data_IF_909424940243
#
_entry.id   IF_909424940243
#
_cell.length_a   1.000
_cell.length_b   1.000
_cell.length_c   1.000
_cell.angle_alpha   90.00
_cell.angle_beta   90.00
_cell.angle_gamma   90.00
#
_symmetry.space_group_name_H-M   'P 1'
#
loop_
_entity.id
_entity.type
_entity.pdbx_description
1 polymer ?
#
# COMPACT_ATOMS: atom_id res chain seq x y z
N UNK A 1 23.07 1.20 -21.67
CA UNK A 1 22.29 0.17 -21.42
C UNK A 1 21.01 0.65 -21.09
N UNK A 2 19.65 0.63 -21.56
CA UNK A 2 19.00 0.88 -20.60
C UNK A 2 18.66 0.06 -19.68
N UNK A 3 18.31 0.04 -18.30
CA UNK A 3 18.20 -0.72 -17.72
C UNK A 3 16.65 -1.31 -17.49
N UNK A 4 16.89 -2.40 -17.69
CA UNK A 4 15.54 -3.81 -17.77
C UNK A 4 14.60 -3.35 -16.25
N UNK A 5 13.43 -3.14 -16.14
CA UNK A 5 12.09 -3.15 -15.18
C UNK A 5 12.33 -4.69 -14.62
N UNK A 6 12.97 -5.61 -15.01
CA UNK A 6 11.88 -6.96 -14.41
C UNK A 6 12.50 -7.19 -13.26
N UNK A 7 13.34 -5.98 -12.18
CA UNK A 7 13.71 -6.28 -11.03
C UNK A 7 12.95 -5.87 -9.97
N UNK A 8 12.23 -5.07 -10.59
CA UNK A 8 10.79 -4.14 -9.85
C UNK A 8 9.83 -4.95 -9.88
N UNK A 9 8.95 -4.30 -9.31
CA UNK A 9 7.53 -4.69 -8.69
C UNK A 9 6.56 -4.30 -9.82
N UNK A 10 7.02 -3.17 -10.23
CA UNK A 10 6.42 -2.37 -11.58
C UNK A 10 6.37 -2.44 -12.83
N UNK A 11 7.90 -3.09 -13.25
CA UNK A 11 7.98 -3.44 -14.55
C UNK A 11 7.78 -5.44 -14.58
N UNK A 12 8.53 -5.92 -13.28
CA UNK A 12 8.76 -7.32 -13.21
C UNK A 12 7.49 -8.34 -12.66
N UNK A 13 8.09 -8.87 -11.13
CA UNK A 13 7.50 -10.08 -10.88
C UNK A 13 5.76 -9.68 -10.05
N UNK A 14 5.44 -8.23 -9.78
CA UNK A 14 4.40 -7.78 -9.43
C UNK A 14 3.22 -7.47 -10.37
N UNK A 15 3.65 -8.11 -11.67
CA UNK A 15 2.39 -7.57 -13.08
C UNK A 15 0.97 -8.20 -12.82
N UNK A 16 1.03 -9.48 -12.45
CA UNK A 16 0.09 -10.24 -12.06
C UNK A 16 -0.79 -9.56 -11.20
N UNK A 17 -0.21 -9.34 -9.54
CA UNK A 17 -1.15 -8.98 -8.67
C UNK A 17 -1.53 -8.01 -9.17
N UNK A 18 -0.69 -6.38 -10.09
CA UNK A 18 -1.38 -5.34 -9.91
C UNK A 18 -2.74 -5.76 -11.10
N UNK A 19 -2.41 -6.49 -12.22
CA UNK A 19 -3.55 -7.05 -12.98
C UNK A 19 -5.18 -7.05 -12.25
N UNK A 20 -4.59 -8.22 -10.87
CA UNK A 20 -5.73 -9.14 -10.15
C UNK A 20 -6.26 -7.75 -9.06
N UNK A 21 -5.92 -6.65 -8.69
CA UNK A 21 -6.34 -6.15 -8.06
C UNK A 21 -6.96 -4.90 -8.35
N UNK A 22 -7.05 -4.48 -10.01
CA UNK A 22 -6.99 -3.72 -10.78
C UNK A 22 -6.11 -2.50 -10.09
N UNK A 23 -4.85 -2.23 -9.86
CA UNK A 23 -3.77 -1.28 -9.62
C UNK A 23 -4.86 -0.36 -8.71
N UNK A 24 -5.35 -1.02 -8.18
CA UNK A 24 -5.79 -0.15 -6.55
C UNK A 24 -5.43 -0.80 -5.75
N UNK A 25 -5.24 0.09 -3.93
CA UNK A 25 -4.41 -0.29 -2.84
C UNK A 25 -5.45 -1.02 -1.96
N UNK A 26 -5.25 -2.42 -1.68
CA UNK A 26 -6.02 -2.84 -1.11
C UNK A 26 -5.92 -2.77 0.30
N UNK A 27 -5.67 -1.80 1.04
CA UNK A 27 -6.05 -1.26 2.43
C UNK A 27 -6.39 0.07 2.44
N UNK A 28 -6.39 0.72 1.59
CA UNK A 28 -6.70 2.19 1.35
C UNK A 28 -7.37 2.75 0.20
N UNK A 29 -7.76 1.83 -0.98
CA UNK A 29 -8.60 2.36 -2.16
C UNK A 29 -7.92 3.45 -2.89
N UNK A 30 -6.32 4.00 -2.37
CA UNK A 30 -5.66 4.52 -3.53
C UNK A 30 -5.72 3.73 -5.01
N UNK A 31 -6.19 4.98 -5.90
CA UNK A 31 -6.28 4.27 -7.19
C UNK A 31 -4.91 4.90 -8.34
N UNK A 32 -4.13 3.51 -8.39
CA UNK A 32 -3.02 4.20 -9.10
C UNK A 32 -3.09 3.87 -10.91
N UNK A 33 -4.12 4.14 -11.13
CA UNK A 33 -4.60 3.65 -12.73
C UNK A 33 -4.19 4.99 -13.99
N UNK A 34 -3.35 6.06 -13.08
CA UNK A 34 -2.84 7.32 -13.39
C UNK A 34 -0.84 7.18 -13.57
N UNK A 35 -0.47 7.79 -14.53
CA UNK A 35 0.58 7.37 -14.55
C UNK A 35 1.78 7.72 -13.33
N UNK A 36 1.46 8.87 -12.68
CA UNK A 36 2.04 9.16 -11.30
C UNK A 36 1.62 8.61 -10.08
N UNK A 37 0.05 7.78 -9.96
CA UNK A 37 -0.53 7.08 -9.37
C UNK A 37 0.51 6.02 -9.30
N UNK A 38 0.16 5.82 -10.38
CA UNK A 38 0.94 3.99 -10.63
C UNK A 38 2.34 3.77 -10.29
N UNK A 39 2.95 5.29 -9.98
CA UNK A 39 4.55 5.15 -9.77
C UNK A 39 4.34 4.30 -8.05
N UNK A 40 3.44 5.08 -7.61
CA UNK A 40 3.13 5.09 -6.09
C UNK A 40 3.02 3.93 -5.46
N UNK A 41 2.28 2.34 -6.38
CA UNK A 41 1.80 1.37 -5.81
C UNK A 41 3.29 0.29 -6.39
N UNK A 42 3.26 -0.44 -4.90
CA UNK A 42 3.89 -1.42 -4.94
C UNK A 42 3.46 -3.13 -4.48
N UNK A 43 4.36 -3.91 -4.38
CA UNK A 43 3.36 -5.26 -4.10
C UNK A 43 3.86 -5.21 -2.26
N UNK A 44 2.85 -5.41 -1.70
CA UNK A 44 2.98 -5.84 0.18
C UNK A 44 2.87 -7.23 0.00
N UNK A 45 4.08 -8.46 1.17
CA UNK A 45 3.57 -9.22 1.31
C UNK A 45 2.33 -9.21 2.63
N UNK A 46 1.59 -9.99 2.52
CA UNK A 46 0.51 -9.95 3.56
C UNK A 46 0.77 -10.64 5.54
N UNK A 47 1.25 -11.71 5.15
CA UNK A 47 2.22 -12.13 6.06
C UNK A 47 3.87 -11.45 5.02
N UNK A 48 4.97 -10.96 6.24
CA UNK A 48 6.09 -10.33 5.83
C UNK A 48 6.55 -11.46 5.62
N UNK A 49 8.27 -11.35 4.93
CA UNK A 49 8.89 -12.13 4.58
C UNK A 49 9.80 -12.62 5.93
N UNK A 50 10.05 -11.49 6.91
CA UNK A 50 10.72 -11.64 7.69
C UNK A 50 10.03 -12.52 9.49
N UNK A 51 8.49 -13.41 8.71
CA UNK A 51 7.85 -13.45 9.67
C UNK A 51 7.59 -14.95 8.68
N UNK A 52 8.06 -15.04 7.99
CA UNK A 52 7.64 -16.83 6.98
C UNK A 52 6.53 -16.35 6.22
N UNK A 53 6.21 -15.32 5.42
CA UNK A 53 5.22 -15.15 4.55
C UNK A 53 6.45 -15.59 2.98
N UNK A 54 5.77 -16.14 2.12
CA UNK A 54 6.02 -16.54 0.77
C UNK A 54 6.12 -15.34 -0.43
N UNK A 55 6.81 -15.66 -1.54
CA UNK A 55 6.54 -14.75 -2.89
C UNK A 55 5.14 -15.49 -3.34
N UNK A 56 4.13 -16.29 -2.94
CA UNK A 56 3.03 -17.18 -3.72
C UNK A 56 2.01 -16.05 -4.05
N UNK A 57 1.40 -16.15 -5.10
CA UNK A 57 0.47 -15.14 -5.12
C UNK A 57 -0.68 -14.54 -4.05
N UNK A 58 -0.93 -15.87 -3.61
CA UNK A 58 -2.02 -15.60 -2.52
C UNK A 58 -1.05 -15.06 -0.91
N UNK A 59 -0.37 -14.88 -1.18
CA UNK A 59 0.45 -13.93 -0.12
C UNK A 59 0.81 -12.39 -0.71
N UNK A 60 0.55 -12.07 -1.78
CA UNK A 60 0.67 -10.56 -2.71
C UNK A 60 -0.65 -10.01 -2.70
N UNK A 61 -0.05 -8.72 -2.41
CA UNK A 61 -1.47 -7.52 -2.63
C UNK A 61 -0.59 -6.35 -3.08
N UNK A 62 -1.51 -5.48 -3.94
CA UNK A 62 -1.16 -4.34 -4.18
C UNK A 62 -1.57 -3.19 -3.00
N UNK A 63 -0.59 -2.63 -2.92
CA UNK A 63 -0.16 -1.58 -1.54
C UNK A 63 0.12 -0.27 -2.37
N UNK A 64 -0.27 0.96 -2.10
CA UNK A 64 0.74 2.17 -2.44
C UNK A 64 1.77 2.25 -1.10
N UNK A 65 2.97 2.66 -1.55
CA UNK A 65 4.08 3.08 -1.00
C UNK A 65 4.04 3.39 0.77
N UNK A 66 3.40 4.17 0.58
CA UNK A 66 2.86 4.71 2.50
C UNK A 66 1.69 4.15 2.96
N UNK A 67 1.21 2.69 2.53
CA UNK A 67 0.42 2.28 3.41
C UNK A 67 1.34 0.57 3.28
N UNK A 68 2.49 0.47 2.17
CA UNK A 68 2.94 -1.02 2.59
C UNK A 68 4.16 -0.29 3.38
N UNK A 69 4.30 1.63 3.64
CA UNK A 69 5.55 1.43 4.57
C UNK A 69 4.93 1.22 6.30
N UNK A 70 3.37 1.47 6.00
CA UNK A 70 2.77 1.46 7.79
C UNK A 70 2.43 -0.01 8.08
N UNK A 71 3.05 -1.09 7.27
CA UNK A 71 2.12 -2.50 7.20
C UNK A 71 3.47 -3.34 7.08
N UNK A 72 4.98 -3.09 6.28
CA UNK A 72 5.42 -3.16 6.22
C UNK A 72 6.09 -4.19 7.85
N UNK A 73 6.22 -3.72 8.61
CA UNK A 73 6.81 -3.92 9.90
C UNK A 73 6.25 -4.50 10.69
N UNK A 74 4.82 -5.10 10.37
CA UNK A 74 3.57 -5.76 11.27
C UNK A 74 4.27 -7.06 11.63
N UNK A 75 4.12 -7.58 12.21
CA UNK A 75 4.36 -9.07 12.93
C UNK A 75 2.64 -9.85 13.26
N UNK A 76 2.90 -11.07 12.85
CA UNK A 76 1.55 -11.95 13.17
C UNK A 76 2.00 -13.50 13.28
N UNK A 77 1.04 -13.86 14.52
CA UNK A 77 1.11 -15.61 14.84
C UNK A 77 0.94 -16.25 13.80
N UNK A 78 1.59 -17.30 14.15
CA UNK A 78 1.13 -18.27 12.92
C UNK A 78 -0.31 -18.68 12.64
N UNK A 79 -1.21 -18.88 13.73
CA UNK A 79 -2.94 -19.02 13.70
C UNK A 79 -3.69 -18.26 13.08
N UNK A 80 -2.87 -17.16 12.57
CA UNK A 80 -3.55 -15.92 12.15
C UNK A 80 -4.00 -16.02 10.49
N UNK A 81 -4.67 -16.00 10.14
CA UNK A 81 -5.72 -16.05 8.55
C UNK A 81 -4.76 -15.23 7.93
N UNK A 82 -5.00 -15.76 6.95
CA UNK A 82 -5.03 -14.73 6.16
C UNK A 82 -6.21 -13.01 5.78
N UNK A 83 -7.36 -13.12 6.20
CA UNK A 83 -8.38 -12.61 6.54
C UNK A 83 -8.15 -11.81 7.53
N UNK A 84 -7.63 -12.23 8.89
CA UNK A 84 -7.07 -11.76 10.48
C UNK A 84 -5.97 -10.27 9.79
N UNK A 85 -5.50 -11.02 9.38
CA UNK A 85 -3.29 -10.07 8.59
C UNK A 85 -4.22 -9.05 8.21
N UNK A 86 -5.12 -9.13 6.99
CA UNK A 86 -5.92 -7.79 6.09
C UNK A 86 -6.26 -7.15 6.69
N UNK A 87 -7.54 -7.79 8.08
CA UNK A 87 -7.98 -6.66 8.51
C UNK A 87 -7.25 -5.50 9.88
N UNK A 88 -6.03 -6.59 10.62
CA UNK A 88 -5.22 -5.78 11.06
C UNK A 88 -4.61 -4.77 10.73
N UNK A 89 -4.14 -4.99 9.21
CA UNK A 89 -3.31 -4.35 8.03
C UNK A 89 -4.07 -2.56 7.87
N UNK A 90 -5.41 -3.00 7.56
CA UNK A 90 -6.43 -2.16 7.24
C UNK A 90 -6.54 -1.23 8.61
N UNK A 91 -6.81 -1.92 9.62
CA UNK A 91 -7.04 -1.05 10.73
C UNK A 91 -6.23 -0.11 10.93
N UNK A 92 -4.80 -0.23 10.69
CA UNK A 92 -3.74 -0.34 11.14
C UNK A 92 -3.00 1.43 10.41
N UNK A 93 -3.59 1.00 8.98
CA UNK A 93 -3.34 1.83 7.78
C UNK A 93 -4.35 3.06 7.60
N UNK A 94 -6.26 2.53 8.49
CA UNK A 94 -6.54 3.88 8.89
C UNK A 94 -6.57 4.54 9.79
N UNK A 95 -5.76 3.87 11.10
CA UNK A 95 -5.58 4.98 12.33
C UNK A 95 -4.16 5.72 11.60
N UNK A 96 -3.29 5.31 11.24
CA UNK A 96 -2.25 6.15 10.68
C UNK A 96 -2.64 7.23 9.25
N UNK A 97 -3.35 7.13 8.83
CA UNK A 97 -4.06 7.94 7.33
C UNK A 97 -4.29 8.75 8.52
N UNK A 98 -5.14 8.63 9.20
CA UNK A 98 -5.96 9.39 10.29
C UNK A 98 -5.24 10.66 10.81
N UNK A 99 -4.70 10.27 11.55
CA UNK A 99 -3.15 10.94 12.18
C UNK A 99 -2.42 11.69 11.17
N UNK A 100 -2.10 11.41 10.00
CA UNK A 100 -0.93 12.09 8.58
C UNK A 100 -2.14 13.20 8.20
N UNK A 101 -3.67 12.30 7.83
CA UNK A 101 -4.38 13.87 7.58
C UNK A 101 -4.58 15.09 8.72
N UNK A 102 -4.77 14.89 10.29
CA UNK A 102 -4.15 15.50 11.39
C UNK A 102 -3.20 16.54 11.16
N UNK A 103 -2.04 15.89 10.96
CA UNK A 103 -0.98 16.44 10.97
C UNK A 103 -1.21 17.58 9.88
N UNK A 104 -0.94 17.16 8.53
CA UNK A 104 -1.58 17.70 7.17
C UNK A 104 -2.42 19.00 7.47
N UNK A 105 -3.74 18.64 7.95
CA UNK A 105 -4.79 19.46 8.13
C UNK A 105 -3.86 20.74 8.80
N UNK A 106 -3.26 20.33 9.74
CA UNK A 106 -3.01 21.32 10.82
C UNK A 106 -1.42 22.02 10.64
N UNK A 107 -0.59 21.77 9.92
CA UNK A 107 0.81 22.15 9.89
C UNK A 107 0.96 22.51 8.17
N UNK A 108 0.86 21.65 7.80
CA UNK A 108 0.64 21.75 5.51
C UNK A 108 -0.10 22.66 5.01
N UNK A 109 -1.27 22.34 4.96
CA UNK A 109 -2.57 23.38 4.50
C UNK A 109 -2.54 24.37 4.74
N UNK A 110 -2.93 25.23 5.41
CA UNK A 110 -2.72 26.72 5.81
C UNK A 110 -1.69 27.22 5.57
N UNK A 111 -0.84 26.74 5.55
CA UNK A 111 0.73 27.17 4.84
C UNK A 111 1.26 27.14 3.68
N UNK A 112 0.39 25.95 2.66
CA UNK A 112 1.13 25.75 1.33
C UNK A 112 -0.27 25.32 0.40
N UNK A 113 -1.24 25.23 0.96
CA UNK A 113 -2.68 25.17 -0.37
C UNK A 113 -3.44 26.21 0.04
N UNK A 114 -3.72 26.84 -1.54
CA UNK A 114 -4.82 27.82 -1.55
C UNK A 114 -5.92 26.66 -2.09
N UNK A 115 -5.65 25.60 -2.64
CA UNK A 115 -6.53 24.43 -3.16
C UNK A 115 -7.14 23.71 -2.11
N UNK A 116 -9.06 23.74 -2.47
CA UNK A 116 -9.66 22.61 -1.47
C UNK A 116 -9.47 21.44 -1.51
N UNK A 117 -9.63 21.21 -0.84
CA UNK A 117 -9.47 19.51 -0.19
C UNK A 117 -10.15 18.30 -1.02
N UNK A 118 -9.50 16.76 -1.60
CA UNK A 118 -10.49 15.89 -1.72
C UNK A 118 -11.45 15.55 -0.55
N UNK A 119 -12.90 15.32 -1.13
CA UNK A 119 -13.52 14.92 0.25
C UNK A 119 -13.20 13.51 0.71
N UNK A 120 -12.81 13.43 1.71
CA UNK A 120 -12.68 12.03 2.26
C UNK A 120 -13.41 10.83 2.15
N UNK A 121 -14.07 9.86 1.87
CA UNK A 121 -15.41 9.21 1.91
C UNK A 121 -15.12 8.06 3.02
#
# INVERSE_FOLDING_TARGET
MAGDLNGTSLGGYGQDTYKRYHYTCVYCGFDGRVFDSWMQLSIDHIRPRSAGGTDDPDNLVVACRSCNSITSRMTFSEEETRKDILTKKRERVALRRKKFYELWQNDVAPNHLERPLPKIK
#
